data_IF_952766503643
#
_entry.id   IF_952766503643
#
_cell.length_a   1.000
_cell.length_b   1.000
_cell.length_c   1.000
_cell.angle_alpha   90.00
_cell.angle_beta   90.00
_cell.angle_gamma   90.00
#
_symmetry.space_group_name_H-M   'P 1'
#
loop_
_entity.id
_entity.type
_entity.pdbx_description
1 polymer ?
#
# COMPACT_ATOMS: atom_id res chain seq x y z
N UNK A 1 -11.45 8.94 8.54
CA UNK A 1 -10.62 9.52 7.04
C UNK A 1 -9.12 9.90 7.40
N UNK A 2 -8.01 9.35 7.00
CA UNK A 2 -6.90 9.48 7.06
C UNK A 2 -6.13 9.69 5.53
N UNK A 3 -4.95 10.82 5.71
CA UNK A 3 -4.54 10.52 4.93
C UNK A 3 -2.71 9.94 4.94
N UNK A 4 -1.61 8.98 4.39
CA UNK A 4 -0.72 8.24 4.31
C UNK A 4 -0.07 8.86 3.45
N UNK A 5 1.15 9.29 3.60
CA UNK A 5 2.14 9.69 2.65
C UNK A 5 3.01 8.65 2.38
N UNK A 6 3.57 7.86 1.12
CA UNK A 6 4.46 7.16 0.80
C UNK A 6 5.22 7.73 0.07
N UNK A 7 6.60 6.84 -0.16
CA UNK A 7 7.70 7.56 -0.84
C UNK A 7 7.73 6.90 -2.56
N UNK A 8 7.20 7.55 -3.40
CA UNK A 8 6.36 7.08 -4.72
C UNK A 8 7.50 6.19 -5.44
N UNK A 9 8.95 6.81 -4.88
CA UNK A 9 10.12 6.14 -6.38
C UNK A 9 10.23 4.60 -5.46
N UNK A 10 9.61 4.45 -4.42
CA UNK A 10 9.94 2.75 -3.83
C UNK A 10 8.65 2.39 -3.84
N UNK A 11 8.78 0.54 -3.82
CA UNK A 11 7.42 0.06 -4.23
C UNK A 11 7.44 -0.76 -5.14
N UNK A 12 6.37 -1.89 -5.15
CA UNK A 12 6.04 -2.74 -6.07
C UNK A 12 6.05 -1.96 -7.94
N UNK A 13 6.60 -2.25 -8.36
CA UNK A 13 6.51 -1.67 -10.21
C UNK A 13 4.97 -2.49 -10.69
N UNK A 14 4.10 -2.21 -10.63
CA UNK A 14 2.62 -3.12 -10.98
C UNK A 14 2.10 -2.24 -12.12
N UNK A 15 2.79 -0.82 -12.63
CA UNK A 15 2.91 -0.03 -13.51
C UNK A 15 4.00 -0.29 -14.69
N UNK A 16 3.76 -1.18 -15.59
CA UNK A 16 4.93 -1.42 -16.46
C UNK A 16 5.11 -2.21 -17.22
N UNK A 17 3.94 -3.52 -17.21
CA UNK A 17 3.71 -4.83 -17.57
C UNK A 17 1.91 -4.68 -18.24
N UNK A 18 1.80 -4.84 -19.69
CA UNK A 18 0.32 -4.74 -20.14
C UNK A 18 -0.42 -3.69 -20.38
N UNK A 19 -1.73 -3.14 -20.70
CA UNK A 19 -2.36 -2.54 -20.86
C UNK A 19 -2.34 -1.21 -19.87
N UNK A 20 -2.07 -0.75 -18.54
CA UNK A 20 -1.82 -0.10 -18.04
C UNK A 20 -0.47 1.17 -18.19
N UNK A 21 0.36 0.45 -18.50
CA UNK A 21 1.52 1.23 -19.18
C UNK A 21 1.54 1.89 -20.45
N UNK A 22 0.67 1.20 -21.05
CA UNK A 22 0.64 1.50 -22.44
C UNK A 22 -0.76 2.51 -22.51
N UNK A 23 -1.53 2.66 -21.95
CA UNK A 23 -2.24 3.93 -21.36
C UNK A 23 -1.80 5.19 -21.15
N UNK A 24 -0.59 4.34 -19.81
CA UNK A 24 -0.56 6.11 -19.05
C UNK A 24 0.84 6.57 -20.14
N UNK A 25 1.55 5.64 -21.04
CA UNK A 25 2.44 6.48 -21.86
C UNK A 25 1.40 7.71 -22.73
N UNK A 26 0.00 6.86 -22.93
CA UNK A 26 -0.56 7.50 -23.65
C UNK A 26 -1.02 8.96 -23.50
N UNK A 27 -1.43 8.64 -22.31
CA UNK A 27 -1.69 9.96 -21.22
C UNK A 27 -0.60 10.81 -21.12
N UNK A 28 0.33 10.93 -21.22
CA UNK A 28 2.03 11.50 -21.03
C UNK A 28 1.93 12.41 -22.42
N UNK A 29 1.56 11.17 -23.32
CA UNK A 29 2.06 11.92 -24.77
C UNK A 29 0.71 12.96 -25.27
N UNK A 30 -0.16 12.51 -25.11
CA UNK A 30 -1.84 13.28 -25.17
C UNK A 30 -2.58 13.51 -24.19
N UNK A 31 -2.27 14.24 -22.81
CA UNK A 31 -3.07 14.22 -21.94
C UNK A 31 -4.32 14.95 -22.23
N UNK A 32 -5.03 14.52 -22.98
CA UNK A 32 -6.63 15.02 -22.77
C UNK A 32 -7.32 13.95 -21.52
N UNK A 33 -8.64 14.92 -21.65
CA UNK A 33 -9.48 14.13 -19.69
C UNK A 33 -9.78 13.18 -20.32
N UNK A 34 -9.83 12.37 -21.62
CA UNK A 34 -10.54 11.00 -21.43
C UNK A 34 -9.25 10.24 -21.78
N UNK A 35 -8.07 10.46 -21.81
CA UNK A 35 -6.98 9.41 -21.58
C UNK A 35 -6.11 9.60 -20.31
N UNK A 36 -6.49 10.83 -19.68
CA UNK A 36 -5.94 10.52 -18.36
C UNK A 36 -6.66 9.34 -17.77
N UNK A 37 -8.47 10.10 -17.78
CA UNK A 37 -9.46 9.16 -17.05
C UNK A 37 -9.14 7.51 -17.32
N UNK A 38 -8.93 6.90 -18.54
CA UNK A 38 -8.49 6.03 -18.84
C UNK A 38 -6.96 5.10 -18.50
N UNK A 39 -6.21 5.97 -17.84
CA UNK A 39 -4.92 5.88 -17.98
C UNK A 39 -5.19 5.68 -15.90
N UNK A 40 -5.81 6.44 -15.76
CA UNK A 40 -6.06 6.53 -13.98
C UNK A 40 -7.28 5.32 -13.78
N UNK A 41 -8.04 4.75 -14.21
CA UNK A 41 -9.06 3.78 -14.44
C UNK A 41 -7.89 2.51 -14.66
N UNK A 42 -7.06 2.46 -15.35
CA UNK A 42 -6.31 1.36 -15.17
C UNK A 42 -5.03 1.26 -14.08
N UNK A 43 -4.62 1.94 -13.88
CA UNK A 43 -4.11 2.23 -12.70
C UNK A 43 -4.36 1.29 -11.18
N UNK A 44 -5.79 1.93 -11.70
CA UNK A 44 -6.91 2.17 -10.47
C UNK A 44 -6.77 -0.02 -10.30
N UNK A 45 -7.26 -0.43 -11.53
CA UNK A 45 -7.96 -1.97 -11.86
C UNK A 45 -6.59 -2.77 -11.44
N UNK A 46 -5.57 -2.29 -11.65
CA UNK A 46 -4.04 -2.98 -11.46
C UNK A 46 -3.79 -2.93 -9.99
N UNK A 47 -3.74 -2.40 -8.86
CA UNK A 47 -4.14 -1.79 -7.98
C UNK A 47 -4.94 -2.60 -7.30
N UNK A 48 -6.01 -2.77 -7.27
CA UNK A 48 -7.39 -4.15 -7.06
C UNK A 48 -7.00 -5.34 -7.17
N UNK A 49 -6.22 -5.41 -8.28
CA UNK A 49 -5.90 -6.64 -8.69
C UNK A 49 -4.84 -7.57 -7.55
N UNK A 50 -3.41 -6.30 -7.73
CA UNK A 50 -2.71 -6.34 -6.29
C UNK A 50 -3.02 -7.20 -5.36
N UNK A 51 -4.32 -6.13 -4.40
CA UNK A 51 -4.52 -6.14 -3.28
C UNK A 51 -5.40 -7.94 -3.38
N UNK A 52 -6.16 -7.87 -4.48
CA UNK A 52 -7.01 -9.08 -4.59
C UNK A 52 -5.58 -10.86 -4.67
N UNK A 53 -4.60 -10.63 -5.67
CA UNK A 53 -3.87 -11.47 -5.74
C UNK A 53 -3.26 -11.80 -4.04
N UNK A 54 -3.20 -10.84 -2.84
CA UNK A 54 -2.59 -10.60 -1.57
C UNK A 54 -3.83 -11.45 -0.50
N UNK A 55 -4.79 -11.73 -1.23
CA UNK A 55 -6.46 -12.36 -1.08
C UNK A 55 -6.64 -11.50 0.11
N UNK A 56 -6.62 -10.24 0.25
CA UNK A 56 -6.93 -8.86 0.78
C UNK A 56 -8.47 -8.60 0.24
N UNK A 57 -9.31 -8.48 1.06
CA UNK A 57 -10.75 -7.85 1.14
C UNK A 57 -11.49 -7.34 1.91
N UNK A 58 -12.55 -6.64 1.34
CA UNK A 58 -13.45 -5.68 1.82
C UNK A 58 -14.62 -5.43 1.34
N UNK A 59 -15.88 -5.19 1.92
CA UNK A 59 -17.02 -5.30 1.90
C UNK A 59 -16.97 -4.08 1.12
N UNK A 60 -17.96 -4.15 -0.71
CA UNK A 60 -17.78 -2.80 -1.10
C UNK A 60 -16.48 -2.08 -1.41
N UNK A 61 -15.33 -3.02 -1.26
CA UNK A 61 -13.94 -2.47 -2.04
C UNK A 61 -13.90 -2.32 -3.42
N UNK A 62 -13.71 -0.75 -3.20
CA UNK A 62 -13.41 0.57 -4.66
C UNK A 62 -11.92 1.02 -3.97
N UNK A 63 -11.23 0.52 -5.45
CA UNK A 63 -9.79 1.40 -5.39
C UNK A 63 -9.92 2.90 -6.78
N UNK A 64 -9.90 4.23 -6.41
CA UNK A 64 -9.51 4.44 -6.99
C UNK A 64 -8.17 4.91 -7.31
N UNK A 65 -7.34 6.45 -8.63
CA UNK A 65 -6.55 6.35 -8.71
C UNK A 65 -6.32 7.76 -9.83
N UNK A 66 -5.55 8.78 -8.59
CA UNK A 66 -5.36 9.93 -9.63
C UNK A 66 -3.26 10.11 -10.12
N UNK A 67 -3.47 9.63 -11.08
CA UNK A 67 -2.55 9.80 -11.63
C UNK A 67 -1.45 11.75 -11.60
N UNK A 68 -2.35 12.19 -11.34
CA UNK A 68 -1.63 13.59 -11.41
C UNK A 68 -0.98 14.22 -9.87
N UNK A 69 -1.99 13.87 -9.09
CA UNK A 69 -1.26 13.72 -7.46
C UNK A 69 -0.87 12.87 -6.95
N UNK A 70 -0.88 11.16 -7.51
CA UNK A 70 -0.40 10.11 -7.21
C UNK A 70 -0.83 9.83 -6.08
N UNK A 71 -2.38 9.74 -5.68
CA UNK A 71 -2.79 9.71 -4.91
C UNK A 71 -4.19 8.48 -5.13
N UNK A 72 -4.11 7.30 -4.28
CA UNK A 72 -4.95 6.29 -4.35
C UNK A 72 -6.35 6.48 -3.29
N UNK A 73 -7.20 6.12 -3.37
CA UNK A 73 -8.69 6.56 -2.93
C UNK A 73 -9.26 5.23 -2.44
N UNK A 74 -9.14 4.56 -1.27
CA UNK A 74 -9.78 3.49 -0.83
C UNK A 74 -10.69 3.27 0.09
N UNK A 75 -11.89 2.87 -0.31
CA UNK A 75 -13.29 2.46 0.13
C UNK A 75 -13.36 1.10 0.47
N UNK A 76 -14.53 1.22 1.71
CA UNK A 76 -15.13 -0.30 1.55
C UNK A 76 -15.00 -0.12 3.10
N UNK A 77 -15.87 -1.56 3.50
CA UNK A 77 -15.64 -1.93 4.89
C UNK A 77 -14.97 -3.57 5.21
N UNK A 78 -13.29 -3.17 6.08
CA UNK A 78 -12.95 -4.26 6.30
C UNK A 78 -13.41 -4.47 7.53
N UNK A 79 -13.21 -6.46 7.56
CA UNK A 79 -13.46 -6.94 8.66
C UNK A 79 -12.88 -6.71 9.97
N UNK A 80 -11.86 -6.27 10.14
CA UNK A 80 -10.78 -5.63 10.89
C UNK A 80 -10.06 -4.41 10.70
N UNK A 81 -9.20 -4.30 11.93
CA UNK A 81 -8.03 -3.32 11.14
C UNK A 81 -6.91 -3.63 10.85
N UNK A 82 -6.77 -5.05 11.45
CA UNK A 82 -5.68 -5.65 10.37
C UNK A 82 -5.61 -5.56 8.96
N UNK A 83 -7.01 -5.69 8.43
CA UNK A 83 -7.48 -6.09 7.50
C UNK A 83 -7.18 -4.54 6.33
N UNK A 84 -7.87 -4.08 7.31
CA UNK A 84 -8.07 -2.09 7.11
C UNK A 84 -6.33 -1.82 6.97
N UNK A 85 -5.51 -1.96 7.51
CA UNK A 85 -4.11 -1.79 7.69
C UNK A 85 -3.50 -2.34 6.49
N UNK A 86 -3.59 -3.81 6.29
CA UNK A 86 -2.74 -4.23 5.33
C UNK A 86 -3.28 -3.85 3.79
N UNK A 87 -4.34 -3.84 3.70
CA UNK A 87 -4.93 -3.42 2.39
C UNK A 87 -4.30 -1.54 1.84
N UNK A 88 -4.45 -0.57 3.07
CA UNK A 88 -3.89 0.56 2.89
C UNK A 88 -2.00 0.59 2.71
N UNK A 89 -1.48 -0.62 3.14
CA UNK A 89 0.11 -0.56 2.59
C UNK A 89 0.25 -1.14 1.43
N UNK A 90 -0.79 -2.28 1.21
CA UNK A 90 -0.44 -2.63 -0.37
C UNK A 90 -0.86 -1.84 -1.38
N UNK A 91 -2.07 -0.72 -1.14
CA UNK A 91 -2.03 -0.06 -2.41
C UNK A 91 -0.96 1.24 -2.06
N UNK A 92 -0.48 1.68 -0.54
CA UNK A 92 0.60 2.51 -0.81
C UNK A 92 2.17 2.40 -1.11
N UNK A 93 2.28 0.78 -1.18
CA UNK A 93 3.78 0.74 -1.46
C UNK A 93 3.31 0.58 -3.19
N UNK A 94 2.81 0.71 -3.79
CA UNK A 94 2.94 0.63 -5.40
C UNK A 94 3.96 1.57 -5.96
N UNK A 95 4.72 1.19 -6.40
CA UNK A 95 5.26 2.43 -6.96
C UNK A 95 4.57 3.84 -7.86
N UNK A 96 4.86 4.81 -8.19
CA UNK A 96 3.65 5.52 -8.54
C UNK A 96 2.42 6.60 -7.38
N UNK A 97 2.70 5.96 -6.20
CA UNK A 97 2.05 6.35 -4.52
C UNK A 97 2.56 7.15 -4.19
N UNK A 98 2.23 8.30 -4.25
CA UNK A 98 2.33 9.37 -2.95
C UNK A 98 1.61 9.51 -1.59
N UNK A 99 0.13 9.65 -1.99
CA UNK A 99 -0.26 9.93 -0.87
C UNK A 99 -1.58 8.02 -0.79
N UNK A 100 -2.53 7.59 -0.23
CA UNK A 100 -3.44 7.05 0.41
C UNK A 100 -4.53 7.36 0.97
N UNK A 101 -6.02 8.12 0.18
CA UNK A 101 -6.83 8.64 1.06
C UNK A 101 -7.82 7.48 1.71
N UNK A 102 -7.44 7.07 3.08
CA UNK A 102 -8.25 6.17 3.51
C UNK A 102 -9.53 6.42 4.00
N UNK A 103 -10.81 5.79 3.26
CA UNK A 103 -12.00 6.46 3.32
C UNK A 103 -12.55 4.42 4.06
N UNK A 104 -11.68 3.26 4.27
CA UNK A 104 -12.27 2.19 4.53
C UNK A 104 -12.54 2.21 6.20
N UNK A 105 -13.93 1.96 6.75
CA UNK A 105 -14.34 1.72 7.92
C UNK A 105 -14.08 0.18 7.93
N UNK A 106 -14.15 0.07 9.29
CA UNK A 106 -13.66 -1.26 10.13
C UNK A 106 -15.13 -1.48 11.22
N UNK A 107 -15.36 -3.29 11.22
CA UNK A 107 -16.64 -3.34 12.08
C UNK A 107 -15.88 -3.64 13.31
N UNK A 108 -15.04 -3.50 13.55
CA UNK A 108 -14.57 -3.56 15.45
C UNK A 108 -13.45 -2.28 14.99
N UNK A 109 -13.73 -1.39 16.16
CA UNK A 109 -12.73 -0.60 16.33
C UNK A 109 -11.69 -1.02 17.33
N UNK A 110 -10.41 -0.94 16.97
CA UNK A 110 -9.07 -1.47 17.27
C UNK A 110 -8.36 0.24 17.71
N UNK A 111 -7.04 -0.17 18.37
CA UNK A 111 -5.88 1.16 18.21
C UNK A 111 -5.72 1.55 17.38
N UNK A 112 -4.81 2.96 17.25
CA UNK A 112 -4.68 3.17 16.10
C UNK A 112 -3.19 2.84 15.54
N UNK A 113 -3.24 2.67 14.12
CA UNK A 113 -2.76 1.92 13.35
C UNK A 113 -0.91 2.69 13.30
N UNK A 114 0.39 1.93 13.56
CA UNK A 114 1.60 2.68 13.36
C UNK A 114 2.21 2.04 12.14
N UNK A 115 2.47 3.10 11.85
CA UNK A 115 3.35 2.61 10.72
C UNK A 115 5.02 2.85 10.45
N UNK A 116 5.81 2.29 9.71
CA UNK A 116 7.00 2.60 10.11
C UNK A 116 7.94 2.57 8.57
N UNK A 117 8.19 3.80 8.42
CA UNK A 117 9.22 3.54 7.05
C UNK A 117 10.37 3.05 7.04
N UNK A 118 10.64 2.46 6.09
CA UNK A 118 12.34 1.59 6.36
C UNK A 118 13.34 2.38 5.60
N UNK A 119 14.07 2.70 6.30
CA UNK A 119 15.30 3.83 5.80
C UNK A 119 16.36 2.62 5.24
N UNK A 120 17.66 2.97 4.23
CA UNK A 120 18.74 2.47 4.19
C UNK A 120 19.79 1.70 5.08
N UNK A 121 19.74 0.33 5.15
CA UNK A 121 20.48 -0.43 6.38
C UNK A 121 19.52 -1.04 7.69
N UNK A 122 18.46 -0.83 7.57
CA UNK A 122 17.50 -1.41 8.58
C UNK A 122 17.33 -2.74 8.07
N UNK A 123 16.81 -3.25 9.28
CA UNK A 123 16.68 -4.97 9.13
C UNK A 123 15.31 -5.27 9.97
N UNK A 124 14.31 -5.74 9.76
CA UNK A 124 13.18 -5.90 10.56
C UNK A 124 13.50 -6.13 12.45
N UNK A 125 14.96 -7.16 12.55
CA UNK A 125 15.18 -7.08 14.08
C UNK A 125 15.72 -5.50 14.63
N UNK A 126 16.20 -4.89 13.46
CA UNK A 126 16.53 -3.61 13.97
C UNK A 126 14.78 -2.65 14.32
N UNK A 127 14.28 -2.58 13.68
CA UNK A 127 13.02 -2.04 13.88
C UNK A 127 12.30 -2.74 14.88
N UNK A 128 11.96 -4.11 15.49
CA UNK A 128 11.53 -4.81 16.68
C UNK A 128 12.17 -4.17 17.48
N UNK A 129 13.52 -3.96 17.79
CA UNK A 129 14.23 -3.29 19.12
C UNK A 129 14.23 -2.13 18.90
N UNK A 130 13.43 -0.98 18.31
CA UNK A 130 13.09 0.11 18.20
C UNK A 130 12.09 0.11 18.93
N UNK A 131 10.84 -0.59 18.44
CA UNK A 131 9.69 -0.64 18.92
C UNK A 131 8.78 -1.19 20.04
N UNK A 132 10.04 -2.00 20.30
CA UNK A 132 9.08 -3.74 21.24
C UNK A 132 10.64 -3.89 22.34
N UNK A 133 11.89 -2.91 22.34
CA UNK A 133 12.76 -3.13 23.38
C UNK A 133 14.03 -4.86 22.43
N UNK A 134 13.43 -5.77 21.58
CA UNK A 134 13.79 -6.71 21.32
C UNK A 134 13.46 -7.31 20.28
N UNK A 135 15.02 -7.00 19.91
CA UNK A 135 15.63 -7.93 18.59
C UNK A 135 14.47 -8.76 17.50
N UNK A 136 14.45 -10.02 19.12
CA UNK A 136 14.13 -11.50 18.42
C UNK A 136 12.36 -11.35 17.95
N UNK A 137 11.70 -10.31 18.08
CA UNK A 137 10.10 -9.94 18.00
C UNK A 137 9.86 -9.99 16.50
N UNK A 138 11.08 -9.83 15.48
CA UNK A 138 11.19 -9.62 14.54
C UNK A 138 9.95 -10.34 13.99
N UNK A 139 9.64 -11.29 13.73
CA UNK A 139 9.13 -12.37 13.69
C UNK A 139 7.65 -11.68 13.81
N UNK A 140 7.12 -10.77 14.53
CA UNK A 140 5.68 -10.31 14.80
C UNK A 140 5.42 -9.08 13.91
N UNK A 141 6.24 -8.35 13.54
CA UNK A 141 6.07 -7.13 12.69
C UNK A 141 6.40 -7.98 11.13
N UNK A 142 7.25 -9.56 10.86
CA UNK A 142 6.93 -10.19 9.68
C UNK A 142 5.33 -10.52 9.35
N UNK A 143 4.96 -11.40 10.17
CA UNK A 143 3.50 -12.33 10.07
C UNK A 143 2.83 -10.65 10.18
N UNK A 144 2.60 -9.50 11.08
CA UNK A 144 1.93 -8.67 10.66
C UNK A 144 1.72 -7.77 9.37
N UNK A 145 2.92 -7.98 8.67
CA UNK A 145 2.98 -7.93 7.10
C UNK A 145 2.71 -8.64 5.99
N UNK A 146 2.94 -9.64 6.41
CA UNK A 146 2.24 -10.68 5.41
C UNK A 146 0.73 -10.77 4.63
N UNK A 147 0.32 -10.90 3.19
CA UNK A 147 1.28 -11.84 2.44
C UNK A 147 2.36 -10.64 1.66
N UNK A 148 1.88 -9.32 1.66
CA UNK A 148 2.81 -8.44 0.83
C UNK A 148 4.51 -8.64 1.38
N UNK A 149 4.58 -9.12 2.14
CA UNK A 149 6.17 -9.28 2.89
C UNK A 149 6.34 -10.71 2.96
N UNK A 150 7.38 -11.27 2.00
CA UNK A 150 7.23 -12.62 1.34
C UNK A 150 8.71 -13.27 1.80
N UNK A 151 9.28 -12.43 2.79
CA UNK A 151 10.59 -13.11 3.51
C UNK A 151 10.97 -12.03 4.65
N UNK A 152 11.51 -12.04 5.54
CA UNK A 152 11.90 -11.31 6.33
C UNK A 152 13.27 -10.01 5.96
N UNK A 153 13.92 -10.58 5.20
CA UNK A 153 15.08 -10.09 4.83
C UNK A 153 14.67 -8.92 3.11
N UNK A 154 13.79 -9.48 3.22
CA UNK A 154 12.93 -8.95 1.66
C UNK A 154 12.54 -7.38 2.04
N UNK A 155 12.66 -6.60 2.77
CA UNK A 155 12.56 -5.18 2.97
C UNK A 155 13.07 -4.00 2.19
N UNK A 156 12.55 -3.31 1.95
CA UNK A 156 13.34 -2.08 0.84
C UNK A 156 13.21 -0.32 1.62
N UNK A 157 13.96 0.38 1.36
CA UNK A 157 13.77 1.77 1.87
C UNK A 157 12.74 2.24 0.99
N UNK A 158 11.90 3.36 2.18
CA UNK A 158 10.33 3.89 1.48
C UNK A 158 9.46 2.73 1.60
N UNK A 159 9.97 1.59 2.10
CA UNK A 159 8.81 0.59 2.05
C UNK A 159 7.99 1.24 3.25
N UNK A 160 6.87 1.02 3.64
CA UNK A 160 5.75 1.49 5.19
C UNK A 160 5.83 -0.26 5.73
N UNK A 161 5.61 -0.46 6.74
CA UNK A 161 5.46 -1.52 7.36
C UNK A 161 4.81 -1.01 8.32
N UNK A 162 3.30 -2.51 8.65
CA UNK A 162 2.49 -2.39 9.43
C UNK A 162 3.37 -2.68 10.81
N UNK A 163 3.61 -2.14 12.24
CA UNK A 163 4.41 -2.25 13.36
C UNK A 163 2.89 -2.96 14.41
N UNK A 164 2.58 -3.77 14.72
CA UNK A 164 1.78 -4.44 15.65
C UNK A 164 1.91 -4.02 16.84
N UNK A 165 0.65 -3.33 17.72
CA UNK A 165 1.01 -3.45 19.11
C UNK A 165 1.55 -4.87 19.84
N UNK A 166 2.38 -4.19 21.05
CA UNK A 166 2.94 -5.24 21.81
C UNK A 166 1.98 -6.30 22.49
#
# INVERSE_FOLDING_TARGET
MGMFSFIKEAGEKLFGIGEAKATEEVAKKDPTPVNVDAANRAAANAIAGYVAKMNLTADGLAIGFDGASGTVIVQGMAADQETKEKILLCCGNVAGVEHVQDQLGVTSAEADPVFYTVVRGDTLSKVAKEYYGNANAYMKIFEANKPMLSHPDKIYPGQMLRIPPQ
#
